data_IF_370954585112
#
_entry.id   IF_370954585112
#
_cell.length_a   1.000
_cell.length_b   1.000
_cell.length_c   1.000
_cell.angle_alpha   90.00
_cell.angle_beta   90.00
_cell.angle_gamma   90.00
#
_symmetry.space_group_name_H-M   'P 1'
#
loop_
_entity.id
_entity.type
_entity.pdbx_description
1 polymer ?
#
# COMPACT_ATOMS: atom_id res chain seq x y z
N UNK A 1 -6.19 -24.28 11.31
CA UNK A 1 -6.79 -24.40 12.13
C UNK A 1 -7.07 -23.66 12.88
N UNK A 2 -8.15 -23.26 14.18
CA UNK A 2 -8.35 -21.98 14.79
C UNK A 2 -8.59 -22.53 15.87
N UNK A 3 -7.87 -22.47 16.99
CA UNK A 3 -8.77 -22.89 18.76
C UNK A 3 -8.14 -21.34 19.28
N UNK A 4 -9.67 -21.19 19.79
CA UNK A 4 -9.45 -19.65 20.60
C UNK A 4 -9.03 -20.22 22.19
N UNK A 5 -9.52 -21.25 22.56
CA UNK A 5 -9.47 -21.65 24.17
C UNK A 5 -8.29 -22.36 24.50
N UNK A 6 -7.08 -22.01 23.64
CA UNK A 6 -6.19 -23.09 23.82
C UNK A 6 -5.41 -22.26 25.02
N UNK A 7 -5.09 -23.32 25.65
CA UNK A 7 -3.89 -22.54 26.98
C UNK A 7 -2.86 -21.39 27.11
N UNK A 8 -2.01 -21.50 25.84
CA UNK A 8 -1.22 -20.57 25.45
C UNK A 8 -1.58 -20.12 24.31
N UNK A 9 -0.99 -18.80 23.87
CA UNK A 9 -1.26 -18.10 22.11
C UNK A 9 0.14 -18.71 21.75
N UNK A 10 -0.27 -19.31 20.33
CA UNK A 10 0.88 -19.68 19.62
C UNK A 10 0.33 -20.08 18.52
N UNK A 11 0.58 -19.38 17.51
CA UNK A 11 0.71 -19.42 16.07
C UNK A 11 2.11 -20.43 15.37
N UNK A 12 1.37 -21.48 14.74
CA UNK A 12 2.54 -22.73 13.79
C UNK A 12 2.28 -22.29 12.33
N UNK A 13 3.54 -22.86 11.63
CA UNK A 13 2.99 -22.38 10.40
C UNK A 13 3.81 -23.57 9.70
N UNK A 14 2.98 -24.61 8.67
CA UNK A 14 3.80 -25.48 7.95
C UNK A 14 3.26 -25.43 6.43
N UNK A 15 4.03 -24.39 5.87
CA UNK A 15 4.02 -24.08 4.97
C UNK A 15 3.80 -25.54 3.25
N UNK A 16 4.89 -26.39 4.14
CA UNK A 16 5.53 -27.83 3.10
C UNK A 16 3.72 -28.45 3.12
N UNK A 17 2.78 -28.45 4.22
CA UNK A 17 2.11 -29.57 4.45
C UNK A 17 0.84 -28.53 4.44
N UNK A 18 0.96 -27.07 3.80
CA UNK A 18 -0.21 -26.59 3.61
C UNK A 18 -1.13 -26.01 4.73
N UNK A 19 -0.43 -26.13 6.53
CA UNK A 19 -1.63 -26.16 7.22
C UNK A 19 -1.38 -24.78 8.32
N UNK A 20 -1.77 -23.89 8.76
CA UNK A 20 -1.62 -22.91 10.41
C UNK A 20 -2.29 -23.14 11.09
N UNK A 21 -1.72 -23.51 12.43
CA UNK A 21 -2.44 -23.30 14.16
C UNK A 21 -2.19 -22.37 14.49
N UNK A 22 -3.78 -21.84 14.89
CA UNK A 22 -4.01 -20.79 15.56
C UNK A 22 -4.40 -20.68 17.01
N UNK A 23 -3.71 -21.16 18.02
CA UNK A 23 -3.92 -21.61 18.83
C UNK A 23 -3.87 -20.32 20.15
N UNK A 24 -4.85 -20.15 20.86
CA UNK A 24 -4.77 -19.57 22.50
C UNK A 24 -4.86 -17.51 21.95
N UNK A 25 -5.65 -17.78 20.73
CA UNK A 25 -6.59 -16.30 19.92
C UNK A 25 -7.83 -16.43 19.49
N UNK A 26 -8.89 -15.58 19.73
CA UNK A 26 -10.00 -15.41 19.16
C UNK A 26 -10.38 -14.24 18.20
N UNK A 27 -9.05 -13.49 17.96
CA UNK A 27 -8.75 -12.32 16.82
C UNK A 27 -9.11 -13.31 15.52
N UNK A 28 -9.89 -12.96 14.68
CA UNK A 28 -9.56 -13.36 13.46
C UNK A 28 -8.52 -12.86 12.74
N UNK A 29 -8.04 -11.56 12.48
CA UNK A 29 -7.12 -11.65 11.88
C UNK A 29 -5.85 -12.15 11.72
N UNK A 30 -5.89 -13.37 13.19
CA UNK A 30 -4.83 -14.12 12.77
C UNK A 30 -5.14 -15.62 12.11
N UNK A 31 -6.59 -15.77 11.56
CA UNK A 31 -6.95 -16.89 10.75
C UNK A 31 -6.89 -16.19 9.03
N UNK A 32 -7.33 -14.84 8.94
CA UNK A 32 -7.08 -14.36 7.67
C UNK A 32 -5.81 -14.23 7.56
N UNK A 33 -5.08 -13.37 7.81
CA UNK A 33 -3.44 -13.32 7.89
C UNK A 33 -2.71 -14.70 7.45
N UNK A 34 -3.11 -16.19 8.21
CA UNK A 34 -2.12 -17.54 8.00
C UNK A 34 -2.68 -17.83 6.24
N UNK A 35 -4.10 -17.31 5.76
CA UNK A 35 -4.38 -17.91 4.57
C UNK A 35 -4.00 -17.05 3.93
N UNK A 36 -4.02 -16.06 3.93
CA UNK A 36 -3.09 -14.49 2.98
C UNK A 36 -1.36 -15.03 2.75
N UNK A 37 -0.80 -15.56 4.04
CA UNK A 37 0.59 -16.14 3.82
C UNK A 37 0.80 -17.26 3.60
N UNK A 38 -0.21 -18.30 3.24
CA UNK A 38 0.19 -19.65 2.50
C UNK A 38 -0.30 -19.20 0.95
N UNK A 39 -1.27 -18.23 0.58
CA UNK A 39 -1.05 -17.86 -0.69
C UNK A 39 -0.08 -17.62 -0.96
N UNK A 40 0.21 -16.61 -0.44
CA UNK A 40 1.81 -15.68 -1.11
C UNK A 40 2.91 -16.81 -1.19
N UNK A 41 3.05 -17.55 -0.52
CA UNK A 41 3.67 -18.62 -0.47
C UNK A 41 3.85 -19.56 -1.61
N UNK A 42 2.63 -19.96 -1.75
CA UNK A 42 2.08 -21.05 -3.29
C UNK A 42 2.17 -20.00 -4.49
N UNK A 43 2.14 -18.70 -4.22
CA UNK A 43 2.09 -18.12 -5.21
C UNK A 43 3.77 -18.02 -5.68
N UNK A 44 4.73 -17.83 -5.05
CA UNK A 44 6.02 -17.77 -5.37
C UNK A 44 6.58 -19.33 -5.45
N UNK A 45 5.55 -20.66 -5.34
CA UNK A 45 6.27 -21.48 -5.88
C UNK A 45 5.59 -22.00 -7.13
N UNK A 46 4.80 -20.68 -7.95
CA UNK A 46 4.49 -20.50 -8.88
C UNK A 46 4.76 -19.78 -10.11
N UNK A 47 6.67 -19.40 -9.46
CA UNK A 47 6.87 -18.56 -10.12
C UNK A 47 6.24 -17.02 -10.05
N UNK A 48 5.19 -16.81 -9.25
CA UNK A 48 4.49 -15.33 -8.86
C UNK A 48 5.40 -15.16 -7.31
N UNK A 49 4.75 -13.56 -7.16
CA UNK A 49 5.18 -12.84 -5.92
C UNK A 49 3.99 -12.35 -5.06
N UNK A 50 4.30 -13.07 -3.90
CA UNK A 50 2.80 -12.58 -3.13
C UNK A 50 3.22 -10.80 -2.68
N UNK A 51 2.59 -10.12 -2.70
CA UNK A 51 2.28 -8.48 -2.17
C UNK A 51 1.58 -8.26 -0.87
N UNK A 52 1.56 -7.88 -0.25
CA UNK A 52 0.90 -7.13 0.53
C UNK A 52 -0.12 -5.46 0.33
N UNK A 53 -0.69 -5.91 -0.87
CA UNK A 53 -1.02 -4.49 -1.40
C UNK A 53 -2.71 -4.63 -1.97
N UNK A 54 -2.95 -3.18 -1.55
CA UNK A 54 -4.47 -3.00 -2.55
C UNK A 54 -4.03 -2.84 -4.14
N UNK A 55 -5.11 -3.42 -4.76
CA UNK A 55 -5.65 -3.73 -6.09
C UNK A 55 -6.68 -2.82 -6.87
N UNK A 56 -6.69 -1.87 -8.10
CA UNK A 56 -7.95 -1.33 -8.51
C UNK A 56 -7.74 -1.28 -10.19
N UNK A 57 -8.62 -1.40 -10.80
CA UNK A 57 -8.43 -0.94 -11.83
C UNK A 57 -9.02 0.46 -12.46
N UNK A 58 -8.53 1.21 -12.92
CA UNK A 58 -8.77 2.33 -13.20
C UNK A 58 -9.32 2.52 -14.58
N UNK A 59 -10.58 2.39 -15.20
CA UNK A 59 -10.92 2.84 -16.69
C UNK A 59 -10.87 4.55 -17.25
N UNK A 60 -10.40 5.04 -18.11
CA UNK A 60 -10.26 6.40 -18.28
C UNK A 60 -9.76 6.64 -20.06
N UNK A 61 -10.66 8.48 -20.28
CA UNK A 61 -10.28 8.61 -21.13
C UNK A 61 -8.78 9.04 -21.09
N UNK A 62 -8.22 8.78 -22.31
CA UNK A 62 -7.37 9.88 -23.30
C UNK A 62 -7.16 10.61 -24.49
N UNK A 63 -6.26 10.92 -25.08
CA UNK A 63 -6.41 11.44 -26.21
C UNK A 63 -6.26 10.56 -27.07
N UNK A 64 -6.11 9.29 -27.06
CA UNK A 64 -6.26 7.90 -27.72
C UNK A 64 -6.70 7.22 -27.82
N UNK A 65 -7.91 6.90 -26.90
CA UNK A 65 -9.16 6.30 -26.40
C UNK A 65 -9.34 6.13 -24.86
N UNK A 66 -10.04 5.15 -24.86
CA UNK A 66 -9.95 4.56 -23.50
C UNK A 66 -8.91 3.58 -23.21
N UNK A 67 -8.56 3.79 -21.95
CA UNK A 67 -7.77 3.43 -21.43
C UNK A 67 -7.93 2.51 -20.15
N UNK A 68 -7.75 0.94 -20.02
CA UNK A 68 -7.51 -0.22 -18.61
C UNK A 68 -6.54 0.00 -17.95
N UNK A 69 -6.23 0.74 -16.74
CA UNK A 69 -5.10 0.70 -16.00
C UNK A 69 -5.43 -0.08 -14.71
N UNK A 70 -4.49 -1.33 -14.61
CA UNK A 70 -4.07 -1.86 -13.38
C UNK A 70 -3.00 -0.88 -12.58
N UNK A 71 -3.68 -0.66 -11.15
CA UNK A 71 -3.19 -0.33 -10.31
C UNK A 71 -2.40 -0.86 -8.86
N UNK A 72 -1.67 -0.93 -8.95
CA UNK A 72 -1.21 -1.87 -6.77
C UNK A 72 -0.54 -0.59 -6.29
N UNK A 73 -1.02 -1.13 -4.97
CA UNK A 73 -0.39 0.06 -3.76
C UNK A 73 -0.04 -0.98 -2.63
N UNK A 74 1.15 -0.52 -2.62
CA UNK A 74 2.26 -1.02 -1.20
C UNK A 74 1.85 0.04 -0.61
N UNK A 75 1.80 -0.02 0.70
CA UNK A 75 1.82 0.77 2.02
C UNK A 75 1.94 0.00 3.34
N UNK A 76 2.52 0.37 4.32
CA UNK A 76 2.15 0.05 5.99
C UNK A 76 0.96 0.71 6.32
N UNK A 77 0.47 -0.01 7.24
CA UNK A 77 -0.73 0.33 8.31
C UNK A 77 -0.56 2.12 8.31
N UNK A 78 -1.75 2.39 7.90
CA UNK A 78 -2.42 4.08 8.49
C UNK A 78 -1.20 4.78 7.59
N UNK A 79 -1.12 4.50 6.27
CA UNK A 79 -0.20 5.33 5.35
C UNK A 79 -1.33 5.98 4.23
N UNK A 80 -2.72 5.17 4.32
CA UNK A 80 -3.46 5.62 3.40
C UNK A 80 -3.86 4.69 1.86
N UNK A 81 -3.24 3.39 2.24
CA UNK A 81 -3.31 2.52 1.53
C UNK A 81 -4.64 1.77 1.38
N UNK A 82 -5.55 1.77 1.77
CA UNK A 82 -6.84 1.60 1.83
C UNK A 82 -7.46 2.22 1.52
N UNK A 83 -7.31 3.88 1.86
CA UNK A 83 -8.23 5.04 1.48
C UNK A 83 -7.73 5.01 -0.33
N UNK A 84 -6.82 5.21 -0.71
CA UNK A 84 -6.34 5.16 -2.32
C UNK A 84 -7.30 4.38 -2.80
N UNK A 85 -7.00 2.95 -2.45
CA UNK A 85 -7.59 1.86 -3.01
C UNK A 85 -8.74 1.71 -2.94
N UNK A 86 -9.64 2.17 -2.18
CA UNK A 86 -11.02 2.38 -2.11
C UNK A 86 -11.62 3.34 -2.80
N UNK A 87 -11.05 4.53 -3.07
CA UNK A 87 -11.42 6.19 -3.72
C UNK A 87 -12.15 5.77 -4.86
N UNK A 88 -13.08 5.97 -5.04
CA UNK A 88 -13.31 5.94 -6.58
C UNK A 88 -12.96 7.45 -7.57
N UNK A 89 -11.77 7.90 -6.82
CA UNK A 89 -11.21 9.37 -7.99
C UNK A 89 -12.23 9.67 -8.44
N UNK A 90 -13.16 10.31 -8.14
CA UNK A 90 -14.20 11.14 -8.40
C UNK A 90 -14.25 10.77 -10.11
N UNK A 91 -14.43 9.48 -10.37
CA UNK A 91 -14.55 9.31 -11.71
C UNK A 91 -16.18 8.93 -12.13
N UNK A 92 -17.05 9.38 -12.97
CA UNK A 92 -18.17 8.27 -13.24
C UNK A 92 -18.21 8.15 -14.72
N UNK A 93 -19.59 7.50 -14.80
CA UNK A 93 -19.54 6.55 -16.19
C UNK A 93 -19.35 6.11 -16.94
N UNK A 94 -18.23 6.59 -18.21
CA UNK A 94 -17.58 5.88 -18.96
C UNK A 94 -15.95 5.66 -17.88
N UNK A 95 -15.74 6.74 -17.39
CA UNK A 95 -14.60 6.68 -16.73
C UNK A 95 -15.03 6.11 -15.21
N UNK A 96 -13.81 4.79 -14.43
CA UNK A 96 -14.50 4.37 -13.29
C UNK A 96 -13.25 4.31 -12.48
N UNK A 97 -12.66 3.94 -10.97
CA UNK A 97 -12.21 3.74 -10.75
C UNK A 97 -12.26 2.53 -9.82
N UNK A 98 -12.21 1.54 -9.98
CA UNK A 98 -12.78 0.10 -9.37
C UNK A 98 -11.96 -0.84 -8.22
N UNK A 99 -12.33 -1.23 -6.93
CA UNK A 99 -11.48 -2.02 -6.00
C UNK A 99 -11.24 -2.87 -6.01
N UNK A 100 -10.31 -3.77 -6.40
CA UNK A 100 -10.10 -4.95 -6.78
C UNK A 100 -9.82 -6.25 -5.58
N UNK A 101 -8.85 -5.13 -4.91
CA UNK A 101 -8.42 -6.53 -3.85
C UNK A 101 -7.58 -5.22 -2.40
N UNK A 102 -8.23 -5.09 -1.35
CA UNK A 102 -7.43 -4.42 -0.19
C UNK A 102 -6.53 -4.40 0.37
N UNK A 103 -6.03 -5.96 0.34
CA UNK A 103 -4.59 -6.41 1.41
C UNK A 103 -3.75 -7.39 0.56
N UNK A 104 -3.80 -8.39 0.29
CA UNK A 104 -2.97 -8.85 -0.45
C UNK A 104 -3.45 -9.81 -1.73
N UNK A 105 -2.34 -9.77 -2.45
CA UNK A 105 -2.41 -9.87 -4.23
C UNK A 105 -1.34 -10.84 -4.60
N UNK A 106 -0.94 -11.39 -5.73
CA UNK A 106 0.25 -11.93 -6.10
C UNK A 106 0.45 -11.18 -7.57
N UNK A 107 1.55 -11.03 -7.73
CA UNK A 107 2.20 -10.56 -9.32
C UNK A 107 2.42 -11.58 -10.18
N UNK A 108 2.32 -11.96 -11.13
CA UNK A 108 2.59 -12.83 -11.98
C UNK A 108 3.40 -12.41 -13.28
N UNK A 109 5.03 -13.22 -14.08
CA UNK A 109 5.66 -12.68 -14.82
C UNK A 109 4.53 -12.45 -16.36
N UNK A 110 3.59 -12.35 -16.54
CA UNK A 110 2.46 -11.73 -17.72
C UNK A 110 2.00 -10.88 -17.49
N UNK A 111 2.38 -10.20 -15.82
CA UNK A 111 1.36 -9.23 -15.55
C UNK A 111 0.25 -9.19 -14.75
N UNK A 112 -1.00 -10.59 -14.68
CA UNK A 112 -1.37 -11.19 -14.25
C UNK A 112 -1.75 -10.60 -12.20
N UNK A 113 -2.44 -10.15 -11.92
CA UNK A 113 -2.54 -9.97 -10.58
C UNK A 113 -3.49 -10.54 -10.15
N UNK A 114 -3.10 -11.80 -9.09
CA UNK A 114 -3.56 -12.41 -8.80
C UNK A 114 -4.67 -11.80 -7.45
N UNK A 115 -5.75 -11.91 -7.33
CA UNK A 115 -6.55 -11.56 -5.77
C UNK A 115 -6.07 -12.21 -4.89
N UNK A 116 -6.72 -12.95 -3.50
CA UNK A 116 -6.43 -13.75 -2.67
C UNK A 116 -7.47 -13.49 -1.42
N UNK A 117 -9.09 -13.10 -1.74
CA UNK A 117 -10.01 -12.09 -0.96
C UNK A 117 -11.29 -12.34 -1.59
N UNK A 118 -12.01 -13.32 -2.01
CA UNK A 118 -13.45 -13.51 -2.54
C UNK A 118 -14.07 -12.46 -2.05
N UNK A 119 -14.76 -12.56 -1.34
CA UNK A 119 -16.22 -11.90 -1.37
C UNK A 119 -16.27 -11.18 -0.30
N UNK A 120 -15.51 -10.77 0.48
CA UNK A 120 -15.40 -9.70 1.45
C UNK A 120 -13.58 -8.56 1.81
N UNK A 121 -13.76 -7.77 2.44
CA UNK A 121 -12.47 -7.10 3.07
C UNK A 121 -12.96 -7.01 4.22
N UNK A 122 -11.65 -7.36 4.98
CA UNK A 122 -11.30 -6.76 6.43
C UNK A 122 -10.63 -5.75 6.88
N UNK A 123 -11.72 -4.62 6.89
CA UNK A 123 -11.15 -3.01 7.47
C UNK A 123 -10.95 -2.65 8.95
N UNK A 124 -10.28 -1.81 8.32
CA UNK A 124 -10.22 -0.79 10.33
C UNK A 124 -10.92 -0.18 10.21
N UNK A 125 -11.76 0.25 11.70
CA UNK A 125 -12.98 1.08 11.50
C UNK A 125 -12.85 2.37 12.38
N UNK A 126 -11.46 2.25 13.54
CA UNK A 126 -11.53 3.36 14.01
C UNK A 126 -11.30 4.77 13.04
N UNK A 127 -11.84 5.70 13.68
CA UNK A 127 -11.83 6.97 13.01
C UNK A 127 -12.70 7.12 11.64
N UNK A 128 -13.44 5.63 11.36
CA UNK A 128 -14.29 5.40 10.27
C UNK A 128 -15.34 6.61 10.30
N UNK A 129 -15.57 7.18 9.42
CA UNK A 129 -16.89 8.56 9.21
C UNK A 129 -17.84 8.23 7.39
N UNK A 130 -18.68 9.01 7.60
CA UNK A 130 -19.33 9.03 6.40
C UNK A 130 -19.28 10.04 5.74
N UNK A 131 -18.34 11.16 5.97
CA UNK A 131 -18.26 11.99 5.20
C UNK A 131 -16.84 12.35 4.40
N UNK A 132 -15.85 11.09 5.60
CA UNK A 132 -14.57 11.36 4.68
C UNK A 132 -14.52 9.69 3.63
N UNK A 133 -15.19 8.78 3.95
CA UNK A 133 -15.25 7.49 3.68
C UNK A 133 -16.68 6.71 3.28
N UNK A 134 -17.83 7.51 2.42
CA UNK A 134 -19.03 6.90 2.44
C UNK A 134 -19.48 5.70 2.36
N UNK A 135 -18.62 5.24 1.01
CA UNK A 135 -19.07 3.93 0.55
C UNK A 135 -18.45 2.52 1.82
N UNK A 136 -17.39 2.95 2.46
CA UNK A 136 -16.95 2.32 3.57
C UNK A 136 -17.90 2.41 4.36
N UNK A 137 -17.96 3.50 4.66
CA UNK A 137 -19.01 3.45 6.29
C UNK A 137 -20.32 2.95 5.87
N UNK A 138 -21.25 2.84 4.77
CA UNK A 138 -22.43 2.41 4.56
C UNK A 138 -22.43 0.84 4.79
N UNK A 139 -21.31 0.52 4.14
CA UNK A 139 -20.90 -1.31 4.06
C UNK A 139 -20.50 -1.32 5.75
N UNK A 140 -19.92 -0.48 6.63
CA UNK A 140 -19.73 -1.46 7.81
C UNK A 140 -20.87 -1.39 8.58
N UNK A 141 -22.49 -0.63 8.14
CA UNK A 141 -23.75 -0.63 8.56
C UNK A 141 -24.86 -1.25 8.17
N UNK A 142 -24.34 -2.42 7.42
CA UNK A 142 -24.95 -3.18 6.33
C UNK A 142 -25.37 -4.04 8.06
N UNK A 143 -26.51 -4.81 7.39
CA UNK A 143 -26.61 -6.13 7.76
C UNK A 143 -25.70 -7.45 7.91
N UNK A 144 -25.11 -7.17 7.07
CA UNK A 144 -24.38 -8.40 6.54
C UNK A 144 -22.62 -8.01 7.15
N UNK A 145 -22.50 -6.83 7.62
CA UNK A 145 -21.12 -6.88 8.38
C UNK A 145 -20.98 -7.31 9.72
N UNK A 146 -19.65 -7.52 9.85
CA UNK A 146 -19.28 -8.37 11.24
C UNK A 146 -18.48 -7.32 11.56
N UNK A 147 -18.85 -6.54 13.15
CA UNK A 147 -17.81 -5.72 13.76
C UNK A 147 -17.08 -6.57 14.82
N UNK A 148 -16.01 -6.35 14.82
CA UNK A 148 -15.04 -6.84 15.94
C UNK A 148 -14.79 -5.81 16.53
N UNK A 149 -14.33 -5.81 18.06
CA UNK A 149 -14.51 -4.58 19.11
C UNK A 149 -14.23 -3.45 18.79
N UNK A 150 -15.22 -3.28 18.60
CA UNK A 150 -16.07 -1.67 18.15
C UNK A 150 -17.02 -1.25 19.10
N UNK A 151 -17.13 0.12 20.19
CA UNK A 151 -17.93 0.38 20.42
C UNK A 151 -19.36 0.00 20.07
N UNK A 152 -20.43 0.07 21.07
CA UNK A 152 -21.86 0.24 20.35
C UNK A 152 -22.24 0.46 21.69
N UNK A 153 -23.28 1.42 21.75
CA UNK A 153 -24.05 2.27 22.15
C UNK A 153 -25.25 1.24 22.28
N UNK A 154 -26.13 1.58 23.79
CA UNK A 154 -27.20 1.10 23.97
C UNK A 154 -28.40 0.99 23.42
N UNK A 155 -28.53 1.72 22.51
CA UNK A 155 -29.52 2.23 21.07
C UNK A 155 -29.11 0.93 20.31
N UNK A 156 -27.83 0.69 20.06
CA UNK A 156 -27.31 -0.23 18.91
C UNK A 156 -26.71 0.52 18.00
N UNK A 157 -26.60 1.88 18.52
CA UNK A 157 -25.88 2.62 17.68
C UNK A 157 -23.82 2.26 17.75
N UNK A 158 -23.27 2.89 16.47
CA UNK A 158 -22.26 2.07 16.47
C UNK A 158 -21.13 3.32 16.81
N UNK A 159 -19.99 3.42 17.40
CA UNK A 159 -19.08 4.28 17.57
C UNK A 159 -17.67 3.59 17.10
N UNK A 160 -17.45 4.27 16.01
CA UNK A 160 -16.51 4.46 15.37
C UNK A 160 -15.16 5.27 15.90
N UNK A 161 -15.32 5.97 16.46
CA UNK A 161 -14.04 6.93 17.63
C UNK A 161 -13.98 6.72 18.68
N UNK A 162 -14.79 5.88 19.51
CA UNK A 162 -14.44 5.06 20.46
C UNK A 162 -13.72 4.05 20.35
N UNK A 163 -12.05 4.36 20.66
CA UNK A 163 -11.00 3.20 21.21
C UNK A 163 -10.96 2.55 22.15
N UNK A 164 -12.12 3.02 23.30
CA UNK A 164 -11.78 2.25 25.04
C UNK A 164 -11.63 0.97 24.92
N UNK A 165 -11.84 -0.10 23.68
CA UNK A 165 -11.36 -1.67 23.79
C UNK A 165 -10.30 -1.68 23.15
N UNK A 166 -10.03 -1.08 21.99
CA UNK A 166 -9.05 -1.22 21.05
C UNK A 166 -8.99 0.14 19.95
N UNK A 167 -7.42 0.84 19.54
CA UNK A 167 -7.58 1.10 18.38
C UNK A 167 -7.81 0.02 17.16
N UNK A 168 -7.66 -1.14 17.64
CA UNK A 168 -7.63 -1.68 15.97
C UNK A 168 -9.04 -2.28 16.13
N UNK A 169 -10.73 -1.33 15.97
CA UNK A 169 -11.49 -2.23 15.70
C UNK A 169 -11.53 -2.36 14.38
N UNK A 170 -12.08 -3.62 13.94
CA UNK A 170 -12.36 -3.94 12.46
C UNK A 170 -13.48 -4.46 12.27
N UNK A 171 -14.11 -4.31 11.30
CA UNK A 171 -15.12 -4.91 10.20
C UNK A 171 -15.06 -5.65 9.28
N UNK A 172 -15.58 -6.94 9.11
CA UNK A 172 -15.43 -7.40 7.56
C UNK A 172 -16.70 -7.40 6.87
N UNK A 173 -16.46 -6.78 5.72
CA UNK A 173 -17.73 -5.92 4.90
C UNK A 173 -17.75 -7.03 3.70
N UNK A 174 -18.99 -6.93 2.86
CA UNK A 174 -18.93 -7.90 1.75
C UNK A 174 -18.51 -6.85 0.63
N UNK A 175 -18.17 -7.68 -0.46
CA UNK A 175 -17.66 -6.81 -1.84
C UNK A 175 -18.98 -6.28 -2.13
N UNK A 176 -19.79 -6.70 -2.54
CA UNK A 176 -20.89 -6.45 -2.70
C UNK A 176 -21.75 -5.19 -2.60
N UNK A 177 -21.35 -4.85 -0.83
CA UNK A 177 -21.46 -4.25 -0.73
C UNK A 177 -21.06 -2.49 -0.92
N UNK A 178 -19.91 -2.73 -1.71
CA UNK A 178 -19.04 -1.63 -2.19
C UNK A 178 -19.64 -0.92 -3.46
N UNK A 179 -20.00 -0.52 -3.48
CA UNK A 179 -20.68 0.43 -5.05
C UNK A 179 -19.35 0.33 -6.43
N UNK A 180 -18.46 0.19 -5.74
CA UNK A 180 -16.95 0.78 -6.88
C UNK A 180 -16.11 -0.76 -6.83
N UNK A 181 -16.74 -1.42 -5.96
CA UNK A 181 -15.71 -2.83 -5.98
C UNK A 181 -15.90 -3.39 -7.42
N UNK A 182 -14.60 -4.14 -8.36
CA UNK A 182 -14.78 -4.87 -9.59
C UNK A 182 -15.57 -6.25 -9.15
N UNK A 183 -15.97 -6.58 -10.42
CA UNK A 183 -16.70 -8.39 -10.08
C UNK A 183 -15.25 -9.07 -10.09
N UNK A 184 -14.09 -9.16 -10.64
CA UNK A 184 -13.51 -9.75 -10.12
C UNK A 184 -12.07 -9.22 -9.13
N UNK A 185 -11.97 -10.47 -8.05
CA UNK A 185 -10.99 -10.38 -7.45
C UNK A 185 -9.15 -10.35 -8.29
N UNK A 186 -9.05 -10.23 -9.56
CA UNK A 186 -8.36 -10.43 -9.84
C UNK A 186 -7.72 -9.45 -10.95
N UNK A 187 -6.76 -9.18 -11.04
CA UNK A 187 -6.21 -7.84 -11.97
C UNK A 187 -5.51 -8.51 -13.44
N UNK A 188 -6.32 -8.24 -14.44
CA UNK A 188 -5.75 -9.05 -15.46
C UNK A 188 -4.16 -8.75 -16.00
N UNK A 189 -3.81 -7.34 -15.76
CA UNK A 189 -2.47 -6.92 -15.96
C UNK A 189 -2.09 -5.44 -15.13
N UNK A 190 -1.05 -5.74 -14.43
CA UNK A 190 -0.71 -5.09 -13.71
C UNK A 190 0.50 -3.27 -14.98
N UNK A 191 -0.24 -2.34 -14.31
CA UNK A 191 0.70 -1.31 -15.34
C UNK A 191 1.37 -0.18 -14.29
N UNK A 192 0.83 -0.19 -13.61
CA UNK A 192 1.70 0.61 -12.25
C UNK A 192 1.39 -0.24 -10.80
N UNK A 193 2.68 0.41 -10.16
CA UNK A 193 2.77 0.17 -8.84
C UNK A 193 3.14 1.55 -8.01
N UNK A 194 2.77 1.18 -7.19
CA UNK A 194 2.62 3.12 -5.84
C UNK A 194 3.14 2.52 -4.63
N UNK A 195 4.16 3.30 -4.51
CA UNK A 195 4.77 2.71 -2.76
C UNK A 195 4.14 4.05 -1.97
N UNK A 196 3.49 3.75 -1.48
CA UNK A 196 3.02 4.53 -0.27
C UNK A 196 3.67 4.93 0.48
N UNK A 197 4.10 6.58 0.97
CA UNK A 197 4.85 7.31 2.20
C UNK A 197 4.36 8.47 2.61
N UNK A 198 4.65 8.35 3.74
CA UNK A 198 4.68 10.00 4.53
C UNK A 198 5.88 10.59 4.81
N UNK A 199 6.87 10.38 4.44
CA UNK A 199 8.09 10.88 4.08
C UNK A 199 7.88 12.16 3.41
N UNK A 200 8.62 13.41 4.99
CA UNK A 200 8.64 14.94 4.05
C UNK A 200 9.80 15.10 3.03
N UNK A 201 10.90 14.25 2.99
CA UNK A 201 11.80 14.23 1.80
C UNK A 201 11.43 14.13 0.94
N UNK A 202 10.08 13.22 0.89
CA UNK A 202 9.79 12.98 -0.37
C UNK A 202 8.87 13.98 -1.06
N UNK A 203 9.26 14.22 -2.42
CA UNK A 203 7.94 14.96 -3.27
C UNK A 203 6.35 14.65 -3.55
N UNK A 204 5.66 15.01 -3.93
CA UNK A 204 4.40 14.40 -3.89
C UNK A 204 4.37 13.18 -4.17
N UNK A 205 4.84 12.84 -5.30
CA UNK A 205 5.16 11.53 -6.44
C UNK A 205 6.58 12.09 -6.79
N UNK A 206 7.21 10.80 -7.43
CA UNK A 206 8.39 10.44 -8.25
C UNK A 206 8.20 8.93 -9.27
N UNK A 207 8.34 9.32 -10.30
CA UNK A 207 8.87 8.41 -10.90
C UNK A 207 10.36 7.36 -11.05
N UNK A 208 10.16 6.37 -10.26
CA UNK A 208 11.00 5.33 -10.37
C UNK A 208 11.63 4.64 -11.46
N UNK A 209 13.12 4.54 -11.27
CA UNK A 209 13.95 3.18 -12.63
C UNK A 209 13.00 1.74 -11.80
N UNK A 210 13.44 0.81 -12.32
CA UNK A 210 13.19 -0.79 -11.98
C UNK A 210 14.11 -0.74 -10.74
N UNK A 211 15.25 -0.73 -10.61
CA UNK A 211 16.25 -0.55 -9.84
C UNK A 211 15.67 -0.14 -8.83
N UNK A 212 15.36 1.41 -8.64
CA UNK A 212 14.78 2.10 -7.92
C UNK A 212 14.00 1.22 -6.82
N UNK A 213 12.59 1.17 -7.70
CA UNK A 213 11.38 0.71 -7.35
C UNK A 213 12.09 -1.05 -6.65
N UNK A 214 12.49 -1.25 -6.91
CA UNK A 214 12.66 -2.65 -6.38
C UNK A 214 13.66 -2.30 -5.07
N UNK A 215 14.22 -0.88 -4.75
CA UNK A 215 15.15 -0.82 -3.40
C UNK A 215 14.10 -0.13 -2.93
N UNK A 216 13.19 0.54 -3.36
CA UNK A 216 11.76 1.13 -2.29
C UNK A 216 11.19 -0.20 -1.87
N UNK A 217 10.80 -1.21 -2.67
CA UNK A 217 9.96 -2.79 -2.10
C UNK A 217 11.22 -3.03 -0.79
N UNK A 218 12.40 -3.40 -1.51
CA UNK A 218 13.49 -3.85 0.12
C UNK A 218 13.24 -2.65 1.11
N UNK A 219 13.02 -1.13 1.25
CA UNK A 219 13.03 -0.63 2.32
C UNK A 219 11.84 -0.77 3.07
N UNK A 220 10.85 -0.77 2.14
CA UNK A 220 9.67 -0.56 2.40
C UNK A 220 8.97 0.39 3.65
N UNK A 221 9.73 1.56 3.94
CA UNK A 221 10.02 2.59 4.51
C UNK A 221 8.91 3.72 4.55
N UNK A 222 8.37 3.76 5.67
CA UNK A 222 7.59 5.04 6.07
C UNK A 222 8.24 5.69 7.45
N UNK A 223 6.94 6.56 7.84
CA UNK A 223 6.91 6.63 9.07
C UNK A 223 6.20 6.31 10.17
N UNK A 224 5.99 6.17 11.71
CA UNK A 224 6.07 5.71 12.30
C UNK A 224 4.44 6.88 12.05
N UNK A 225 3.27 6.72 12.15
CA UNK A 225 2.17 7.51 12.75
C UNK A 225 1.64 7.46 13.88
N UNK A 226 0.64 8.26 14.54
CA UNK A 226 0.28 8.43 15.47
C UNK A 226 -1.03 7.51 15.64
N UNK A 227 -1.54 7.24 14.25
CA UNK A 227 -3.12 5.95 13.96
C UNK A 227 -2.13 4.61 14.30
N UNK A 228 -0.60 4.75 14.33
CA UNK A 228 -0.12 3.15 14.28
C UNK A 228 0.46 3.08 15.20
N UNK A 229 1.63 3.75 15.87
CA UNK A 229 1.87 3.47 17.02
C UNK A 229 2.47 5.28 17.59
N UNK A 230 1.40 5.43 18.82
CA UNK A 230 1.24 7.15 19.16
C UNK A 230 2.36 7.22 20.07
N UNK A 231 3.61 6.44 20.49
CA UNK A 231 4.58 6.41 21.15
C UNK A 231 5.96 6.49 20.31
N UNK A 232 5.44 6.30 19.00
CA UNK A 232 7.10 6.26 17.96
C UNK A 232 6.76 7.36 16.85
N UNK A 233 5.24 7.85 16.73
CA UNK A 233 5.17 8.98 15.43
C UNK A 233 6.15 9.92 14.99
N UNK A 234 6.85 9.51 14.08
CA UNK A 234 7.43 10.73 13.40
C UNK A 234 8.97 9.59 13.58
N UNK A 235 9.24 8.07 13.80
CA UNK A 235 9.91 7.52 13.79
C UNK A 235 9.94 7.15 12.53
N UNK A 236 11.42 6.65 11.54
CA UNK A 236 11.24 5.60 10.33
C UNK A 236 10.88 4.49 10.90
N UNK A 237 10.38 3.63 10.16
CA UNK A 237 9.74 2.09 9.57
C UNK A 237 9.92 1.67 8.68
N UNK A 238 10.84 0.10 9.02
CA UNK A 238 10.95 -0.34 7.68
C UNK A 238 10.76 -1.79 7.64
N UNK A 239 9.94 -2.56 6.62
CA UNK A 239 9.13 -4.04 6.55
C UNK A 239 9.28 -3.90 5.08
N UNK A 240 10.21 -4.75 4.39
CA UNK A 240 10.59 -5.41 3.14
C UNK A 240 9.39 -5.50 2.71
N UNK A 241 9.33 -5.35 1.43
CA UNK A 241 7.64 -5.35 0.70
C UNK A 241 6.71 -5.01 1.37
N UNK A 242 6.42 -3.80 2.38
CA UNK A 242 5.76 -3.54 3.36
C UNK A 242 4.78 -4.84 4.14
N UNK A 243 5.29 -5.92 3.95
CA UNK A 243 5.10 -7.38 3.90
C UNK A 243 5.56 -8.25 5.11
N UNK A 244 4.93 -8.20 6.59
CA UNK A 244 5.76 -8.91 7.14
C UNK A 244 5.65 -10.42 7.37
N UNK A 245 4.66 -10.92 6.51
CA UNK A 245 4.18 -12.13 6.45
C UNK A 245 5.40 -13.33 5.27
N UNK A 246 6.60 -12.53 5.00
CA UNK A 246 6.89 -13.20 3.98
C UNK A 246 7.58 -14.82 4.36
N UNK A 247 7.67 -15.77 4.01
CA UNK A 247 8.32 -16.95 4.09
C UNK A 247 9.52 -16.97 3.87
N UNK A 248 10.93 -17.08 3.91
CA UNK A 248 12.38 -17.69 3.45
C UNK A 248 13.01 -16.34 3.11
N UNK A 249 13.86 -16.43 2.38
CA UNK A 249 14.90 -15.12 2.34
C UNK A 249 14.27 -13.46 1.66
N UNK A 250 14.07 -12.47 2.78
CA UNK A 250 13.75 -11.33 2.26
C UNK A 250 14.64 -10.76 0.75
N UNK A 251 15.61 -11.08 0.54
CA UNK A 251 16.62 -10.53 0.03
C UNK A 251 16.30 -11.50 -1.94
N UNK A 252 15.55 -12.70 -1.82
CA UNK A 252 15.53 -13.52 -2.82
C UNK A 252 14.33 -12.63 -3.21
N UNK A 253 13.04 -11.91 -1.96
CA UNK A 253 12.07 -11.40 -2.67
C UNK A 253 12.14 -10.43 -3.69
N UNK A 254 13.35 -9.47 -3.06
CA UNK A 254 14.13 -7.77 -3.96
C UNK A 254 14.07 -8.20 -4.98
N UNK A 255 15.38 -9.42 -5.30
CA UNK A 255 15.29 -9.88 -6.79
C UNK A 255 14.58 -10.48 -7.72
N UNK A 256 13.10 -10.97 -7.00
CA UNK A 256 11.70 -11.82 -7.87
C UNK A 256 11.22 -10.39 -8.17
N UNK A 257 11.35 -9.71 -7.38
CA UNK A 257 10.33 -8.04 -7.68
C UNK A 257 10.56 -7.68 -8.22
N UNK A 258 12.17 -7.46 -8.58
CA UNK A 258 12.73 -6.54 -10.02
C UNK A 258 12.81 -7.86 -11.47
N UNK A 259 12.94 -8.51 -11.03
CA UNK A 259 12.52 -9.15 -12.47
C UNK A 259 10.90 -9.40 -12.47
N UNK A 260 10.39 -9.24 -12.04
CA UNK A 260 8.57 -9.60 -12.30
C UNK A 260 8.37 -7.83 -13.09
N UNK A 261 8.81 -7.14 -12.31
CA UNK A 261 8.54 -5.74 -12.96
C UNK A 261 8.55 -5.58 -14.20
N UNK A 262 9.99 -5.66 -14.38
CA UNK A 262 10.71 -5.90 -15.55
C UNK A 262 9.81 -6.89 -17.06
N UNK A 263 9.75 -7.91 -16.18
CA UNK A 263 8.92 -8.82 -17.39
C UNK A 263 7.57 -8.45 -17.69
N UNK A 264 7.07 -8.04 -16.83
CA UNK A 264 5.39 -7.34 -16.94
C UNK A 264 5.36 -6.00 -17.21
N UNK A 265 7.09 -5.07 -17.77
CA UNK A 265 6.67 -3.58 -18.11
C UNK A 265 6.02 -2.73 -17.31
N UNK A 266 6.25 -2.94 -15.57
CA UNK A 266 5.02 -2.43 -14.97
C UNK A 266 6.23 -1.00 -14.40
N UNK A 267 4.83 0.09 -14.26
CA UNK A 267 5.62 1.98 -14.00
C UNK A 267 5.62 1.70 -12.58
N UNK A 268 6.61 2.26 -11.70
CA UNK A 268 7.00 2.24 -10.89
C UNK A 268 6.93 3.44 -9.82
N UNK A 269 6.26 4.24 -9.11
CA UNK A 269 6.37 5.31 -8.28
C UNK A 269 6.57 5.44 -6.98
N UNK A 270 7.21 6.48 -6.25
CA UNK A 270 6.53 6.39 -5.03
C UNK A 270 5.41 7.77 -4.73
N UNK A 271 4.44 7.56 -4.24
CA UNK A 271 3.46 8.75 -3.47
C UNK A 271 3.75 9.15 -2.24
N UNK A 272 3.94 10.43 -1.71
CA UNK A 272 3.72 10.85 -0.76
C UNK A 272 2.53 11.63 -0.31
N UNK A 273 1.80 10.54 0.58
CA UNK A 273 0.43 11.01 1.26
C UNK A 273 0.59 11.62 2.28
N UNK A 274 1.83 11.86 3.14
CA UNK A 274 1.72 12.80 4.27
C UNK A 274 1.86 14.25 4.04
N UNK A 275 3.04 15.09 4.00
CA UNK A 275 3.85 16.16 4.14
C UNK A 275 4.53 16.13 3.65
N UNK A 276 5.17 17.27 2.38
CA UNK A 276 6.27 17.70 2.20
C UNK A 276 7.05 18.89 3.24
N UNK A 277 8.38 18.35 3.71
CA UNK A 277 8.91 19.51 4.54
C UNK A 277 8.86 19.58 5.69
N UNK A 278 9.81 19.89 6.43
CA UNK A 278 9.38 20.00 8.14
C UNK A 278 9.35 21.36 8.67
N UNK A 279 10.02 22.52 7.85
CA UNK A 279 9.65 23.98 7.93
C UNK A 279 9.07 24.16 7.15
N UNK A 280 7.96 24.88 7.42
CA UNK A 280 6.79 25.50 6.61
C UNK A 280 6.31 24.85 6.11
N UNK A 281 5.91 23.46 5.97
CA UNK A 281 5.60 22.20 5.56
C UNK A 281 4.48 22.01 5.04
N UNK A 282 4.11 21.45 3.57
CA UNK A 282 2.62 21.46 2.86
C UNK A 282 2.33 20.08 3.01
N UNK A 283 0.99 19.76 3.22
CA UNK A 283 0.54 18.86 3.26
C UNK A 283 -0.14 18.15 2.04
N UNK A 284 0.20 16.84 1.75
CA UNK A 284 -0.19 16.36 0.69
C UNK A 284 -1.75 15.73 0.73
N UNK A 285 -2.74 16.28 0.92
CA UNK A 285 -4.40 16.34 0.66
C UNK A 285 -4.94 14.81 -0.38
N UNK A 286 -5.77 14.41 0.06
CA UNK A 286 -6.80 13.80 -0.78
C UNK A 286 -6.89 13.63 -2.41
N UNK A 287 -6.86 15.10 -2.16
CA UNK A 287 -7.17 15.80 -4.22
C UNK A 287 -5.90 15.57 -4.54
N UNK A 288 -4.61 15.88 -4.01
CA UNK A 288 -3.84 16.09 -4.74
C UNK A 288 -3.18 14.81 -5.36
N UNK A 289 -3.59 13.70 -4.09
CA UNK A 289 -3.05 12.27 -4.38
C UNK A 289 -3.78 11.49 -5.69
N UNK A 290 -5.10 11.86 -5.60
CA UNK A 290 -6.12 11.62 -6.67
C UNK A 290 -5.79 12.10 -8.34
N UNK A 291 -5.53 13.61 -7.70
CA UNK A 291 -5.16 14.40 -9.53
C UNK A 291 -4.32 13.68 -9.98
N UNK A 292 -3.24 13.27 -9.14
CA UNK A 292 -1.81 12.54 -9.50
C UNK A 292 -2.37 11.35 -10.29
N UNK A 293 -2.68 10.35 -9.32
CA UNK A 293 -3.10 9.03 -9.84
C UNK A 293 -4.02 9.10 -11.24
N UNK A 294 -5.03 9.85 -11.24
CA UNK A 294 -5.69 10.20 -12.58
C UNK A 294 -4.84 10.44 -13.53
N UNK A 295 -3.49 11.56 -13.87
CA UNK A 295 -2.96 12.17 -14.55
C UNK A 295 -1.84 11.05 -14.75
N UNK A 296 -1.63 9.84 -14.15
CA UNK A 296 -0.33 8.97 -14.20
C UNK A 296 -1.09 7.74 -15.43
N UNK A 297 -2.39 7.49 -14.35
CA UNK A 297 -3.48 6.53 -15.73
C UNK A 297 -3.46 6.97 -16.58
N UNK A 298 -4.08 8.21 -17.37
CA UNK A 298 -3.59 8.79 -18.20
C UNK A 298 -2.56 8.78 -19.12
N UNK A 299 -1.20 8.47 -18.73
CA UNK A 299 0.02 8.38 -19.65
C UNK A 299 0.40 9.98 -19.93
N UNK A 300 -0.19 11.18 -19.89
CA UNK A 300 0.21 12.32 -19.80
C UNK A 300 1.05 13.34 -19.29
N UNK A 301 1.57 12.65 -18.17
CA UNK A 301 2.86 12.82 -17.43
C UNK A 301 3.94 13.18 -17.95
N UNK A 302 5.13 14.54 -18.19
CA UNK A 302 6.05 14.23 -18.68
C UNK A 302 7.15 14.47 -16.85
N UNK A 303 7.93 13.62 -17.11
CA UNK A 303 8.95 13.66 -16.19
C UNK A 303 10.51 14.53 -16.22
N UNK A 304 11.02 14.97 -15.46
CA UNK A 304 12.31 15.16 -15.47
C UNK A 304 13.36 14.51 -14.03
N UNK A 305 14.26 14.16 -14.51
CA UNK A 305 15.41 14.11 -13.46
C UNK A 305 15.63 15.15 -12.53
N UNK A 306 15.39 15.40 -11.38
CA UNK A 306 16.00 16.40 -10.34
C UNK A 306 17.09 16.06 -9.53
N UNK A 307 18.15 16.94 -10.19
CA UNK A 307 19.45 16.50 -9.66
C UNK A 307 19.48 16.93 -7.82
N UNK A 308 19.15 17.78 -7.09
CA UNK A 308 18.87 17.79 -5.71
C UNK A 308 18.30 16.60 -5.08
N UNK A 309 16.65 16.16 -5.59
CA UNK A 309 16.34 15.14 -5.53
C UNK A 309 16.80 13.78 -5.60
N UNK A 310 17.51 13.54 -7.13
CA UNK A 310 17.36 12.36 -7.47
C UNK A 310 16.62 11.47 -7.38
N UNK A 311 15.45 11.69 -7.61
CA UNK A 311 14.38 11.30 -8.90
C UNK A 311 14.08 11.89 -9.61
N UNK A 312 13.03 10.74 -10.34
CA UNK A 312 12.09 11.52 -11.37
C UNK A 312 10.95 12.55 -11.22
N UNK A 313 10.44 13.90 -10.87
CA UNK A 313 9.75 14.18 -11.04
C UNK A 313 8.44 14.72 -11.71
N UNK A 314 7.54 14.85 -11.70
CA UNK A 314 6.22 15.36 -13.08
C UNK A 314 6.63 17.01 -12.97
N UNK A 315 6.76 17.66 -14.06
CA UNK A 315 7.12 19.14 -14.35
C UNK A 315 5.16 20.00 -14.56
N UNK A 316 4.04 18.96 -14.31
CA UNK A 316 2.70 19.24 -14.29
C UNK A 316 1.60 18.28 -14.18
N UNK A 317 1.15 18.56 -12.88
CA UNK A 317 0.32 17.61 -12.79
C UNK A 317 -1.33 18.64 -12.76
N UNK A 318 -2.44 18.29 -13.61
CA UNK A 318 -4.03 18.93 -13.76
C UNK A 318 -4.40 18.87 -12.22
N UNK A 319 -4.72 19.88 -11.27
CA UNK A 319 -5.22 19.82 -10.05
C UNK A 319 -3.94 20.07 -8.90
N UNK A 320 -3.02 20.49 -9.67
CA UNK A 320 -2.07 20.48 -8.30
C UNK A 320 -0.86 21.28 -8.60
N UNK A 321 -0.41 22.35 -8.04
CA UNK A 321 0.69 23.29 -8.36
C UNK A 321 2.05 22.76 -7.22
N UNK A 322 2.44 21.42 -8.57
CA UNK A 322 3.63 20.75 -7.89
C UNK A 322 5.46 21.27 -7.47
N UNK A 323 4.67 22.85 -7.96
CA UNK A 323 6.48 23.44 -7.40
C UNK A 323 5.89 23.83 -5.96
N UNK A 324 4.64 24.32 -5.21
CA UNK A 324 4.57 24.15 -4.13
C UNK A 324 5.06 23.13 -3.18
N UNK A 325 5.20 21.95 -3.90
CA UNK A 325 5.31 20.98 -3.28
C UNK A 325 6.92 20.15 -3.70
N UNK A 326 8.11 20.93 -3.83
CA UNK A 326 9.17 20.72 -4.01
C UNK A 326 10.37 20.68 -2.52
N UNK A 327 11.00 19.67 -2.03
CA UNK A 327 10.89 19.22 -1.10
C UNK A 327 12.77 20.06 -0.44
N UNK A 328 13.34 20.47 -1.64
CA UNK A 328 14.61 21.44 -0.66
C UNK A 328 13.87 22.72 -0.22
N UNK A 329 13.09 23.05 -0.62
CA UNK A 329 13.15 24.46 -0.33
C UNK A 329 12.47 23.98 1.11
N UNK A 330 12.11 23.44 1.69
CA UNK A 330 11.38 22.83 3.08
C UNK A 330 12.61 22.33 3.90
N UNK A 331 13.38 22.45 3.79
CA UNK A 331 15.23 21.99 4.80
C UNK A 331 15.94 23.21 4.74
N UNK A 332 16.56 23.42 5.62
CA UNK A 332 17.37 24.39 6.05
C UNK A 332 18.86 23.50 4.93
N UNK A 333 18.91 21.81 5.41
CA UNK A 333 20.16 21.36 4.48
C UNK A 333 19.80 20.11 4.19
N UNK A 334 18.94 20.57 2.88
CA UNK A 334 18.30 19.06 2.18
C UNK A 334 19.13 18.04 1.74
N UNK A 335 20.39 18.39 1.32
CA UNK A 335 21.17 17.47 0.70
C UNK A 335 22.03 16.57 1.56
N UNK A 336 21.97 17.53 3.01
CA UNK A 336 23.05 16.73 3.60
C UNK A 336 22.04 15.64 4.78
N UNK A 337 20.80 15.70 4.72
CA UNK A 337 19.82 15.77 5.01
C UNK A 337 19.25 13.76 4.42
N UNK A 338 19.37 13.98 3.04
CA UNK A 338 19.70 13.44 2.10
C UNK A 338 20.68 12.28 1.58
N UNK A 339 21.98 13.14 2.08
CA UNK A 339 22.66 12.43 2.10
C UNK A 339 23.40 11.34 3.09
N UNK A 340 22.87 11.65 4.32
CA UNK A 340 22.78 11.04 5.33
C UNK A 340 21.76 9.58 5.15
N UNK A 341 20.47 10.01 4.71
CA UNK A 341 19.44 9.28 4.92
C UNK A 341 19.82 8.17 3.66
N UNK A 342 20.32 8.34 2.27
CA UNK A 342 21.53 7.20 1.89
C UNK A 342 22.24 6.47 1.84
N UNK A 343 22.96 6.95 2.95
CA UNK A 343 24.15 5.93 3.79
C UNK A 343 23.28 5.04 4.65
N UNK A 344 22.63 5.64 5.16
CA UNK A 344 21.23 4.72 6.45
C UNK A 344 20.90 4.03 5.66
N UNK A 345 20.21 3.76 4.13
CA UNK A 345 19.16 3.03 3.57
C UNK A 345 20.45 1.77 2.52
N UNK A 346 22.04 2.28 2.59
CA UNK A 346 22.53 1.54 1.90
C UNK A 346 23.34 0.36 3.01
N UNK A 347 23.46 0.99 4.00
CA UNK A 347 23.68 -0.01 5.32
C UNK A 347 22.25 -1.37 5.72
N UNK A 348 21.57 -0.28 5.56
CA UNK A 348 20.19 -1.23 5.67
C UNK A 348 20.23 -2.65 4.50
N UNK A 349 20.10 -2.37 3.44
CA UNK A 349 20.23 -3.09 2.35
C UNK A 349 21.31 -3.74 2.43
N UNK A 350 22.39 -3.68 2.78
CA UNK A 350 23.81 -4.63 3.12
C UNK A 350 23.13 -5.43 3.81
N UNK A 351 22.44 -5.71 4.87
CA UNK A 351 22.34 -6.70 5.59
C UNK A 351 21.74 -7.85 5.30
N UNK A 352 21.47 -7.82 3.93
CA UNK A 352 20.42 -8.99 3.02
C UNK A 352 21.43 -9.77 2.13
N UNK A 353 21.97 -10.51 2.53
CA UNK A 353 23.57 -11.69 2.18
C UNK A 353 22.63 -12.10 0.28
N UNK A 354 21.65 -12.29 0.68
CA UNK A 354 21.22 -12.69 -0.90
C UNK A 354 20.63 -12.09 -1.69
N UNK A 355 20.10 -10.58 -1.44
CA UNK A 355 19.79 -9.29 -2.56
C UNK A 355 21.19 -8.71 -3.18
N UNK A 356 20.92 -8.82 -4.74
CA UNK A 356 21.62 -8.44 -5.71
C UNK A 356 22.56 -7.25 -5.57
N UNK A 357 24.11 -7.12 -5.79
CA UNK A 357 24.55 -6.35 -5.18
C UNK A 357 24.05 -4.90 -5.74
N UNK A 358 24.05 -5.08 -7.23
CA UNK A 358 23.36 -3.79 -7.89
C UNK A 358 21.87 -2.94 -7.27
N UNK A 359 21.16 -3.93 -6.52
CA UNK A 359 19.96 -3.07 -5.99
C UNK A 359 20.84 -2.53 -4.32
N UNK A 360 21.77 -2.39 -3.98
CA UNK A 360 22.90 -2.23 -2.90
C UNK A 360 23.75 -0.84 -3.20
N UNK A 361 24.05 -0.70 -4.66
CA UNK A 361 24.54 0.45 -4.84
C UNK A 361 23.32 1.18 -5.87
N UNK A 362 22.28 0.73 -5.68
CA UNK A 362 21.46 2.09 -6.47
C UNK A 362 21.10 3.44 -5.65
N UNK A 363 20.60 4.48 -6.47
CA UNK A 363 20.16 6.01 -5.92
C UNK A 363 19.09 5.42 -5.03
N UNK A 364 19.95 5.80 -3.63
CA UNK A 364 18.76 5.71 -2.36
C UNK A 364 18.33 6.98 -2.37
N UNK A 365 17.87 7.81 -3.11
CA UNK A 365 17.61 9.09 -3.05
C UNK A 365 15.55 8.79 -2.30
N UNK A 366 15.37 8.31 -2.86
CA UNK A 366 13.60 7.89 -2.57
C UNK A 366 13.39 6.68 -0.83
#
# INVERSE_FOLDING_TARGET
>A
VHIPDWEETRIRIFPEDGVTYVLGSDYTGEAKKSFLRMFMYYAKQRNGLGLHAGTKQVCINTKVGERRVGQIFMGLSATGKTTLTCHGFGLTGAENANLVQDDVCALFPDGLVAGSEGGGLYIKTIGLSKEDQPEIYDATISDDAVLENVAVGKSGDVDFYDGNLTDNGRASILRSDLPNAADSIDLEEAHQIFFITRNPLMPPVAKLTEEEAAAAFMLGESIETSAGDPTKAGEPIRVVGTNPFIIGSKGEEGNRFLELIKQAEVECFIINTGKVGNVDSRSVEIEHSVAILREIAKGDIEWKRDDKIGLSIPLYVNGMDIKEFYPPDYFEDYSGILGSLKEERKEYLSKFSKLAENLTETSLSM
#
